data_IF_726481550173
#
_entry.id   IF_726481550173
#
_cell.length_a   1.000
_cell.length_b   1.000
_cell.length_c   1.000
_cell.angle_alpha   90.00
_cell.angle_beta   90.00
_cell.angle_gamma   90.00
#
_symmetry.space_group_name_H-M   'P 1'
#
loop_
_entity.id
_entity.type
_entity.pdbx_description
1 polymer ?
#
# COMPACT_ATOMS: atom_id res chain seq x y z
N UNK A 1 8.27 -7.24 -4.09
CA UNK A 1 8.18 -6.42 -3.29
C UNK A 1 9.34 -5.98 -2.79
N UNK A 2 9.92 -5.09 -2.50
CA UNK A 2 11.10 -4.58 -1.95
C UNK A 2 10.46 -4.50 0.00
N UNK A 3 11.70 -4.38 1.08
CA UNK A 3 10.86 -4.33 2.59
C UNK A 3 10.36 -3.08 2.55
N UNK A 4 11.29 -1.66 1.77
CA UNK A 4 10.55 -0.47 1.74
C UNK A 4 9.34 -0.21 1.30
N UNK A 5 8.68 -1.10 0.41
CA UNK A 5 7.06 -1.40 0.11
C UNK A 5 6.63 -1.69 1.18
N UNK A 6 7.21 -2.77 1.50
CA UNK A 6 5.97 -3.14 2.45
C UNK A 6 5.85 -2.87 3.54
N UNK A 7 6.63 -2.37 4.39
CA UNK A 7 7.19 -1.27 5.35
C UNK A 7 5.84 0.12 5.37
N UNK A 8 6.19 0.23 4.09
CA UNK A 8 5.10 1.45 3.91
C UNK A 8 3.62 1.11 3.87
N UNK A 9 3.13 -0.26 3.27
CA UNK A 9 2.00 -0.37 3.12
C UNK A 9 1.59 -0.87 4.70
N UNK A 10 2.10 -1.70 5.36
CA UNK A 10 1.92 -1.51 6.37
C UNK A 10 1.58 -0.42 7.62
N UNK A 11 2.62 0.44 7.20
CA UNK A 11 2.20 2.22 7.69
C UNK A 11 0.62 2.84 7.13
N UNK A 12 0.45 2.36 6.01
CA UNK A 12 -0.43 2.94 5.24
C UNK A 12 -1.88 2.26 6.20
N UNK A 13 -1.56 1.13 6.10
CA UNK A 13 -2.62 0.47 6.66
C UNK A 13 -2.79 0.43 7.93
N UNK A 14 -1.84 0.56 9.08
CA UNK A 14 -2.23 1.31 10.14
C UNK A 14 -3.05 2.80 10.50
N UNK A 15 -2.91 3.28 9.29
CA UNK A 15 -3.81 4.78 9.37
C UNK A 15 -2.83 5.70 9.39
N UNK A 16 -1.62 5.57 9.40
CA UNK A 16 -0.06 6.32 9.10
C UNK A 16 -0.04 7.25 7.66
N UNK A 17 0.52 8.16 7.91
CA UNK A 17 1.04 8.69 6.44
C UNK A 17 2.32 8.07 5.56
N UNK A 18 2.32 8.07 4.49
CA UNK A 18 3.76 7.77 3.58
C UNK A 18 3.40 8.95 2.69
N UNK A 19 4.97 8.69 1.95
CA UNK A 19 5.07 10.18 1.53
C UNK A 19 4.50 10.11 -0.15
N UNK A 20 4.35 10.94 -0.79
CA UNK A 20 4.01 10.93 -1.95
C UNK A 20 4.53 10.06 -2.93
N UNK A 21 5.76 10.35 -2.72
CA UNK A 21 7.05 9.44 -4.03
C UNK A 21 6.53 7.66 -3.77
N UNK A 22 6.36 7.50 -2.47
CA UNK A 22 5.80 6.22 -2.04
C UNK A 22 4.84 5.91 -2.01
N UNK A 23 3.83 6.50 -2.35
CA UNK A 23 1.68 6.85 -2.81
C UNK A 23 2.38 6.42 -4.08
N UNK A 24 2.86 6.90 -4.69
CA UNK A 24 2.96 7.17 -6.71
C UNK A 24 3.63 5.54 -7.01
N UNK A 25 4.61 4.90 -5.87
CA UNK A 25 5.25 4.04 -6.32
C UNK A 25 4.35 2.48 -6.15
N UNK A 26 3.25 2.71 -5.27
CA UNK A 26 2.13 1.69 -4.43
C UNK A 26 1.21 1.61 -5.39
N UNK A 27 0.80 3.04 -5.82
CA UNK A 27 -0.07 2.98 -6.57
C UNK A 27 0.05 2.03 -7.88
N UNK A 28 1.44 2.82 -8.72
CA UNK A 28 1.61 1.95 -10.02
C UNK A 28 1.87 0.78 -9.91
N UNK A 29 2.60 -0.38 -7.93
CA UNK A 29 2.80 -1.36 -8.84
C UNK A 29 1.11 -2.35 -8.34
N UNK A 30 0.02 -1.79 -8.11
CA UNK A 30 -1.34 -1.92 -7.98
C UNK A 30 -1.15 -2.18 -6.40
N UNK A 31 -1.16 -2.20 -5.45
CA UNK A 31 -1.40 -1.95 -4.39
C UNK A 31 -2.09 -0.90 -3.58
N UNK A 32 -2.21 0.17 -4.07
CA UNK A 32 -2.61 1.45 -4.01
C UNK A 32 -3.72 1.82 -4.93
N UNK A 33 -4.73 2.33 -4.53
CA UNK A 33 -5.89 3.17 -5.71
C UNK A 33 -6.62 4.17 -5.24
N UNK A 34 -7.32 4.96 -6.18
CA UNK A 34 -8.14 5.57 -5.62
C UNK A 34 -9.63 5.09 -5.83
N UNK A 35 -10.20 5.14 -4.72
CA UNK A 35 -11.77 5.29 -4.80
C UNK A 35 -12.33 6.39 -5.44
N UNK A 36 -13.62 5.94 -5.23
CA UNK A 36 -14.80 7.07 -6.03
C UNK A 36 -14.65 8.71 -5.51
N UNK A 37 -14.67 8.60 -4.31
CA UNK A 37 -14.24 9.85 -3.62
C UNK A 37 -13.12 10.37 -3.81
N UNK A 38 -11.54 9.58 -4.70
CA UNK A 38 -10.50 10.31 -4.51
C UNK A 38 -9.90 9.92 -3.07
N UNK A 39 -10.21 8.69 -2.74
CA UNK A 39 -9.35 8.68 -1.34
C UNK A 39 -8.65 7.51 -1.67
N UNK A 40 -7.24 7.28 -1.22
CA UNK A 40 -6.36 6.07 -1.18
C UNK A 40 -7.08 5.00 -0.62
N UNK A 41 -6.77 3.98 -1.07
CA UNK A 41 -7.62 2.84 -0.41
C UNK A 41 -5.96 1.51 -0.78
N UNK A 42 -6.19 0.63 -0.33
CA UNK A 42 -5.46 -0.40 0.09
C UNK A 42 -6.68 -1.25 -0.95
N UNK A 43 -5.85 -2.11 -1.74
CA UNK A 43 -6.53 -2.98 -3.21
C UNK A 43 -6.56 -4.45 -2.55
N UNK A 44 -6.99 -5.63 -3.20
CA UNK A 44 -6.93 -6.84 -2.72
C UNK A 44 -5.56 -7.39 -3.11
N UNK A 45 -4.62 -6.87 -3.82
CA UNK A 45 -3.44 -7.65 -3.90
C UNK A 45 -2.55 -6.71 -2.90
N UNK A 46 -2.47 -5.49 -2.19
CA UNK A 46 -2.25 -5.07 -1.04
C UNK A 46 -2.71 -5.69 0.21
N UNK A 47 -3.99 -5.93 0.14
CA UNK A 47 -4.55 -7.11 1.55
C UNK A 47 -3.61 -8.12 1.58
N UNK A 48 -3.68 -8.86 0.35
CA UNK A 48 -3.08 -10.22 0.33
C UNK A 48 -1.57 -10.11 0.85
N UNK A 49 -1.33 -8.89 0.72
CA UNK A 49 0.55 -8.81 0.46
C UNK A 49 0.64 -8.93 2.35
N UNK A 50 -0.21 -8.27 3.26
CA UNK A 50 0.05 -7.55 4.33
C UNK A 50 -0.10 -9.00 4.90
N UNK A 51 -1.51 -9.71 4.73
CA UNK A 51 -1.77 -11.15 5.20
C UNK A 51 -1.15 -12.16 5.27
N UNK A 52 -0.61 -12.40 4.15
CA UNK A 52 0.69 -13.29 4.33
C UNK A 52 2.11 -13.08 3.96
N UNK A 53 2.28 -13.44 5.37
CA UNK A 53 3.72 -13.19 6.40
C UNK A 53 4.65 -14.12 5.47
N UNK A 54 5.49 -14.17 4.78
CA UNK A 54 5.99 -15.11 4.15
C UNK A 54 6.92 -15.33 5.22
N UNK A 55 7.62 -16.22 5.74
CA UNK A 55 8.67 -16.98 6.47
C UNK A 55 9.83 -16.64 5.86
#
# INVERSE_FOLDING_TARGET
MTPNHINALRRFASGKRINHTMTNILIDHGYLAFDTYGSIILTTKATKELQDPKP
#
